data_IF_381808836235
#
_entry.id   IF_381808836235
#
_cell.length_a   1.000
_cell.length_b   1.000
_cell.length_c   1.000
_cell.angle_alpha   90.00
_cell.angle_beta   90.00
_cell.angle_gamma   90.00
#
_symmetry.space_group_name_H-M   'P 1'
#
loop_
_entity.id
_entity.type
_entity.pdbx_description
1 polymer ?
#
# COMPACT_ATOMS: atom_id res chain seq x y z
N UNK A 1 -6.73 5.67 30.57
CA UNK A 1 -7.92 6.96 30.28
C UNK A 1 -7.50 6.91 28.74
N UNK A 2 -8.92 6.21 28.01
CA UNK A 2 -8.25 5.98 26.43
C UNK A 2 -8.71 6.96 25.80
N UNK A 3 -8.57 6.58 23.83
CA UNK A 3 -9.38 7.53 23.47
C UNK A 3 -10.37 7.37 23.23
N UNK A 4 -11.34 7.62 23.47
CA UNK A 4 -13.02 7.80 23.30
C UNK A 4 -13.76 8.59 22.16
N UNK A 5 -14.48 8.45 21.49
CA UNK A 5 -15.66 9.79 20.85
C UNK A 5 -15.95 10.91 21.70
N UNK A 6 -16.02 12.12 21.38
CA UNK A 6 -15.94 13.00 22.78
C UNK A 6 -15.22 13.64 23.14
N UNK A 7 -14.10 12.51 23.95
CA UNK A 7 -12.47 12.95 24.34
C UNK A 7 -11.39 12.74 23.53
N UNK A 8 -12.00 13.17 22.33
CA UNK A 8 -10.05 13.13 21.43
C UNK A 8 -9.34 14.39 21.37
N UNK A 9 -8.04 14.28 21.06
CA UNK A 9 -7.78 15.43 21.58
C UNK A 9 -7.04 16.73 20.48
N UNK A 10 -7.90 16.47 19.60
CA UNK A 10 -8.29 17.14 18.40
C UNK A 10 -9.63 17.21 18.81
N UNK A 11 -9.57 19.32 18.77
CA UNK A 11 -10.89 19.97 18.55
C UNK A 11 -11.10 20.55 17.07
N UNK A 12 -12.29 20.03 16.68
CA UNK A 12 -12.42 20.56 15.19
C UNK A 12 -13.76 21.57 15.60
N UNK A 13 -13.59 22.75 14.65
CA UNK A 13 -14.37 23.91 14.65
C UNK A 13 -14.85 24.20 13.41
N UNK A 14 -16.14 24.57 12.76
CA UNK A 14 -16.85 25.37 11.84
C UNK A 14 -16.42 24.47 10.54
N UNK A 15 -16.64 23.10 10.61
CA UNK A 15 -16.34 21.99 9.35
C UNK A 15 -17.84 21.36 9.48
N UNK A 16 -18.40 21.66 8.10
CA UNK A 16 -19.95 20.91 7.93
C UNK A 16 -19.33 19.78 6.95
N UNK A 17 -19.90 18.66 7.08
CA UNK A 17 -20.03 17.86 5.86
C UNK A 17 -21.17 16.78 5.84
N UNK A 18 -20.98 16.38 4.10
CA UNK A 18 -22.48 15.99 3.75
C UNK A 18 -22.12 14.87 2.98
N UNK A 19 -23.07 13.90 3.54
CA UNK A 19 -23.23 12.35 3.00
C UNK A 19 -24.67 11.94 2.32
N UNK A 20 -24.46 11.14 1.09
CA UNK A 20 -25.40 10.47 0.98
C UNK A 20 -25.43 8.97 1.85
N UNK A 21 -27.60 8.17 1.63
CA UNK A 21 -27.70 7.11 1.98
C UNK A 21 -26.56 6.06 1.39
N UNK A 22 -26.25 5.37 1.84
CA UNK A 22 -25.89 3.88 1.74
C UNK A 22 -26.37 3.44 0.07
N UNK A 23 -27.89 3.73 0.70
CA UNK A 23 -28.86 2.85 -0.08
C UNK A 23 -28.79 3.91 -1.68
N UNK A 24 -28.37 5.08 -1.62
CA UNK A 24 -28.83 5.68 -2.66
C UNK A 24 -27.61 6.07 -3.54
N UNK A 25 -26.79 4.80 -2.72
CA UNK A 25 -25.06 5.06 -3.83
C UNK A 25 -25.16 4.03 -4.37
N UNK A 26 -24.36 4.39 -5.49
CA UNK A 26 -23.71 2.85 -6.58
C UNK A 26 -22.30 2.46 -5.65
N UNK A 27 -22.57 1.44 -5.18
CA UNK A 27 -21.24 0.48 -4.28
C UNK A 27 -20.06 0.42 -5.68
N UNK A 28 -20.00 0.50 -6.75
CA UNK A 28 -18.84 0.16 -7.43
C UNK A 28 -18.81 1.41 -8.68
N UNK A 29 -19.42 3.05 -8.07
CA UNK A 29 -19.69 4.53 -9.06
C UNK A 29 -18.07 4.41 -9.33
N UNK A 30 -17.80 4.57 -11.20
CA UNK A 30 -16.82 4.92 -11.74
C UNK A 30 -15.47 3.74 -11.05
N UNK A 31 -15.53 2.65 -10.96
CA UNK A 31 -14.37 1.57 -10.44
C UNK A 31 -13.59 1.69 -11.83
N UNK A 32 -14.02 1.79 -13.47
CA UNK A 32 -13.06 1.15 -14.20
C UNK A 32 -12.62 2.26 -14.55
N UNK A 33 -13.66 4.30 -14.80
CA UNK A 33 -12.85 5.22 -15.53
C UNK A 33 -11.97 5.62 -14.01
N UNK A 34 -12.44 5.84 -13.50
CA UNK A 34 -11.60 6.28 -12.21
C UNK A 34 -10.56 5.41 -11.43
N UNK A 35 -11.43 4.26 -10.99
CA UNK A 35 -10.62 3.22 -10.21
C UNK A 35 -8.94 2.72 -10.77
N UNK A 36 -9.57 2.15 -11.90
CA UNK A 36 -8.50 1.95 -13.01
C UNK A 36 -6.97 2.85 -13.13
N UNK A 37 -7.20 4.05 -13.33
CA UNK A 37 -6.19 5.40 -13.92
C UNK A 37 -5.84 5.53 -12.32
N UNK A 38 -6.29 5.72 -10.89
CA UNK A 38 -6.06 5.83 -9.78
C UNK A 38 -4.88 4.59 -9.33
N UNK A 39 -5.52 3.39 -9.60
CA UNK A 39 -4.58 2.51 -8.84
C UNK A 39 -3.10 2.73 -9.76
N UNK A 40 -3.22 2.36 -10.93
CA UNK A 40 -2.20 2.96 -11.75
C UNK A 40 -1.20 4.39 -11.41
N UNK A 41 -1.91 5.07 -11.01
CA UNK A 41 -1.01 6.42 -10.78
C UNK A 41 -0.52 5.63 -8.90
N UNK A 42 -0.99 5.13 -8.61
CA UNK A 42 -0.73 4.55 -7.05
C UNK A 42 0.68 3.56 -7.50
N UNK A 43 0.33 2.63 -7.74
CA UNK A 43 1.70 1.91 -8.48
C UNK A 43 2.99 2.77 -9.05
N UNK A 44 2.62 3.45 -10.52
CA UNK A 44 4.00 4.24 -10.53
C UNK A 44 4.52 5.17 -9.83
N UNK A 45 3.55 5.11 -7.81
CA UNK A 45 4.29 6.10 -7.20
C UNK A 45 5.18 5.42 -6.54
N UNK A 46 4.83 3.94 -6.00
CA UNK A 46 5.11 2.98 -4.96
C UNK A 46 6.25 2.25 -5.73
N UNK A 47 6.53 2.28 -6.70
CA UNK A 47 7.38 1.36 -7.90
C UNK A 47 8.50 1.85 -7.26
N UNK A 48 8.79 3.39 -7.94
CA UNK A 48 10.72 3.53 -7.61
C UNK A 48 10.54 3.37 -6.49
N UNK A 49 10.51 3.78 -5.26
CA UNK A 49 11.39 3.44 -3.90
C UNK A 49 10.80 1.81 -3.46
N UNK A 50 10.12 1.13 -3.74
CA UNK A 50 10.12 -0.86 -3.56
C UNK A 50 11.12 -1.43 -4.46
N UNK A 51 11.23 -0.55 -5.66
CA UNK A 51 12.44 -1.77 -6.38
C UNK A 51 13.62 -1.99 -6.20
N UNK A 52 14.59 -0.69 -6.09
CA UNK A 52 15.73 -1.17 -5.86
C UNK A 52 16.05 -2.12 -4.54
N UNK A 53 15.00 -2.42 -2.94
CA UNK A 53 14.87 -3.34 -2.08
C UNK A 53 14.59 -4.63 -2.51
N UNK A 54 13.42 -4.84 -3.57
CA UNK A 54 12.98 -6.20 -4.04
C UNK A 54 14.31 -6.40 -4.71
N UNK A 55 15.17 -5.41 -5.57
CA UNK A 55 16.21 -6.17 -6.63
C UNK A 55 17.08 -6.64 -5.74
N UNK A 56 17.57 -5.89 -4.80
CA UNK A 56 18.48 -5.83 -4.16
C UNK A 56 18.72 -7.78 -3.03
N UNK A 57 17.21 -7.94 -2.34
CA UNK A 57 17.00 -8.49 -2.00
C UNK A 57 17.09 -10.61 -2.74
N UNK A 58 16.62 -9.79 -4.10
CA UNK A 58 16.38 -10.81 -5.09
C UNK A 58 17.70 -11.69 -5.31
N UNK A 59 18.84 -10.17 -5.62
CA UNK A 59 19.75 -10.45 -6.07
C UNK A 59 21.00 -11.38 -4.67
N UNK A 60 20.73 -10.97 -3.92
CA UNK A 60 21.48 -11.64 -2.49
C UNK A 60 20.97 -12.88 -2.64
N UNK A 61 19.70 -13.30 -2.60
CA UNK A 61 19.14 -14.95 -2.45
C UNK A 61 19.91 -15.96 -3.34
N UNK A 62 19.61 -15.35 -4.54
CA UNK A 62 20.58 -16.12 -5.72
C UNK A 62 21.76 -16.25 -5.42
N UNK A 63 22.65 -15.01 -4.96
CA UNK A 63 24.21 -15.15 -4.82
C UNK A 63 24.55 -16.16 -3.87
N UNK A 64 23.83 -15.92 -2.96
CA UNK A 64 23.60 -17.01 -1.41
C UNK A 64 23.63 -18.37 -1.87
N UNK A 65 22.57 -18.73 -2.61
CA UNK A 65 21.95 -19.94 -3.08
C UNK A 65 22.78 -20.56 -3.83
N UNK A 66 23.47 -19.43 -4.74
CA UNK A 66 24.76 -20.59 -5.79
C UNK A 66 25.87 -20.62 -4.88
N UNK A 67 26.30 -19.82 -3.77
CA UNK A 67 27.27 -20.36 -2.85
C UNK A 67 27.40 -21.55 -2.46
N UNK A 68 26.28 -21.61 -1.51
CA UNK A 68 25.47 -22.81 -0.65
C UNK A 68 25.95 -24.19 -1.68
N UNK A 69 24.98 -24.27 -3.00
CA UNK A 69 25.26 -25.02 -3.99
C UNK A 69 26.72 -25.80 -4.48
N UNK A 70 27.81 -24.40 -4.26
CA UNK A 70 29.23 -24.38 -4.52
C UNK A 70 29.82 -25.14 -3.88
N UNK A 71 29.72 -24.91 -2.36
CA UNK A 71 30.08 -25.44 -1.41
C UNK A 71 30.11 -26.70 -1.30
N UNK A 72 29.01 -27.24 -1.62
CA UNK A 72 28.27 -28.54 -1.56
C UNK A 72 28.74 -29.45 -2.33
N UNK A 73 29.23 -29.26 -3.73
CA UNK A 73 30.37 -30.02 -4.33
C UNK A 73 31.33 -29.98 -4.12
N UNK A 74 32.22 -29.10 -3.73
CA UNK A 74 33.53 -29.37 -3.45
C UNK A 74 33.54 -29.97 -2.03
N UNK A 75 33.03 -30.11 -0.84
CA UNK A 75 33.07 -31.08 0.18
C UNK A 75 32.50 -32.48 -0.03
#
# INVERSE_FOLDING_TARGET
MGLQFGNLPIRIRRIVYYSLSPLEQRVWAKSVTHGIPNILRRVMRVLPPMIPGAYLNILLIINATYIHTKIKQIL
#
